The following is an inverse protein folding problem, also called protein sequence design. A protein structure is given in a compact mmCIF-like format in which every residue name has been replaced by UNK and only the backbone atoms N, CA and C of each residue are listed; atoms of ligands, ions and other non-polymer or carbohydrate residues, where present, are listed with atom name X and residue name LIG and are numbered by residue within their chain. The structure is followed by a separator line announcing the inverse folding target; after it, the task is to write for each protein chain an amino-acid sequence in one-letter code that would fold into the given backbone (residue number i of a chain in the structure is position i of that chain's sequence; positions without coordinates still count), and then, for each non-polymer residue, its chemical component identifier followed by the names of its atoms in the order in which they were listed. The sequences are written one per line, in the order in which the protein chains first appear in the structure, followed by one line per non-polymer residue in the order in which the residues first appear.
data_IF_452064969269
#
_entry.id   IF_452064969269
#
_cell.length_a   1.000
_cell.length_b   1.000
_cell.length_c   1.000
_cell.angle_alpha   90.00
_cell.angle_beta   90.00
_cell.angle_gamma   90.00
#
_symmetry.space_group_name_H-M   'P 1'
#
loop_
_entity.id
_entity.type
_entity.pdbx_description
1 polymer ?
#
# COMPACT_ATOMS: atom_id res chain seq x y z
N UNK A 1 20.65 5.59 -5.83
CA UNK A 1 21.25 6.13 -4.93
C UNK A 1 20.56 5.93 -3.15
N UNK A 2 20.62 4.86 -2.47
CA UNK A 2 20.31 5.26 -0.91
C UNK A 2 21.22 6.25 -0.14
N UNK A 3 20.00 6.99 0.45
CA UNK A 3 20.88 8.25 1.69
C UNK A 3 20.70 7.57 2.48
N UNK A 4 21.72 8.15 3.86
CA UNK A 4 21.49 7.70 5.03
C UNK A 4 21.70 8.83 5.95
N UNK A 5 21.42 9.03 7.10
CA UNK A 5 21.38 9.52 7.84
C UNK A 5 21.72 9.03 8.88
N UNK A 6 22.55 9.54 10.40
CA UNK A 6 23.10 9.20 11.26
C UNK A 6 22.48 8.16 12.23
N UNK A 7 21.26 7.97 11.71
CA UNK A 7 19.82 6.95 12.81
C UNK A 7 20.41 6.04 11.64
N UNK A 8 20.05 6.02 10.69
CA UNK A 8 20.45 4.72 9.66
C UNK A 8 21.72 3.75 9.21
N UNK A 9 22.70 4.82 9.69
CA UNK A 9 24.43 4.60 9.69
C UNK A 9 24.30 3.95 11.27
N UNK A 10 23.86 4.02 12.44
CA UNK A 10 24.04 3.44 13.77
C UNK A 10 23.01 2.25 13.60
N UNK A 11 22.14 2.18 13.06
CA UNK A 11 21.11 0.84 12.63
C UNK A 11 22.20 -0.33 11.65
N UNK A 12 22.79 0.26 10.57
CA UNK A 12 23.04 -0.78 10.02
C UNK A 12 24.08 -1.30 10.98
N UNK A 13 25.31 -0.79 11.49
CA UNK A 13 26.11 -1.44 12.46
C UNK A 13 25.82 -1.46 13.87
N UNK A 14 24.86 -1.68 13.85
CA UNK A 14 23.80 -2.00 15.40
C UNK A 14 24.64 -1.11 16.66
N UNK A 15 24.32 0.30 16.19
CA UNK A 15 25.41 1.19 17.48
C UNK A 15 24.58 2.12 17.53
N UNK A 16 25.17 3.27 18.57
CA UNK A 16 24.38 4.24 18.84
C UNK A 16 24.49 5.43 18.11
N UNK A 17 23.75 6.34 17.79
CA UNK A 17 24.10 7.74 16.90
C UNK A 17 24.94 8.22 17.52
N UNK A 18 25.52 8.51 18.92
CA UNK A 18 26.77 8.90 19.60
C UNK A 18 27.63 8.05 18.85
N UNK A 19 27.89 6.83 18.48
CA UNK A 19 28.75 5.98 18.27
C UNK A 19 29.67 6.60 16.58
N UNK A 20 28.70 6.57 15.96
CA UNK A 20 28.62 7.18 14.68
C UNK A 20 28.98 8.62 14.92
N UNK A 21 28.51 9.37 15.16
CA UNK A 21 28.65 10.82 15.57
C UNK A 21 30.55 10.76 16.00
N UNK A 22 30.80 9.96 16.70
CA UNK A 22 32.42 9.86 17.19
C UNK A 22 33.15 9.79 16.09
N UNK A 23 32.38 8.31 14.73
CA UNK A 23 33.38 8.07 13.76
C UNK A 23 33.52 9.32 12.99
N UNK A 24 32.59 9.98 12.70
CA UNK A 24 32.53 11.19 12.37
C UNK A 24 33.58 12.39 12.20
N UNK A 25 33.63 12.53 13.75
CA UNK A 25 34.48 13.32 14.36
C UNK A 25 35.69 13.13 14.50
N UNK A 26 36.03 11.75 14.09
CA UNK A 26 37.59 11.23 15.30
C UNK A 26 37.94 10.12 13.78
N UNK A 27 37.45 9.93 13.16
CA UNK A 27 38.21 9.22 12.06
C UNK A 27 37.88 10.25 10.68
N UNK A 28 39.25 10.37 10.02
CA UNK A 28 40.00 11.09 8.74
C UNK A 28 39.07 10.97 7.24
N UNK A 29 38.86 9.06 7.77
CA UNK A 29 38.55 8.76 6.53
C UNK A 29 37.44 8.54 6.57
N UNK A 30 36.08 8.67 7.55
CA UNK A 30 34.81 9.13 7.74
C UNK A 30 34.35 9.46 6.55
N UNK A 31 33.32 8.94 5.64
CA UNK A 31 33.02 9.56 4.49
C UNK A 31 32.68 10.84 4.23
N UNK A 32 32.56 11.91 3.50
CA UNK A 32 32.01 13.13 3.67
C UNK A 32 30.76 13.24 3.29
N UNK A 33 29.50 13.80 3.92
CA UNK A 33 28.39 14.10 3.20
C UNK A 33 28.11 14.37 2.08
N UNK A 34 27.29 13.83 1.45
CA UNK A 34 26.91 13.85 -0.14
C UNK A 34 25.84 15.11 -0.25
N UNK A 35 25.17 15.40 0.84
CA UNK A 35 24.04 16.75 1.46
C UNK A 35 24.01 16.87 3.18
N UNK A 36 23.59 18.24 3.09
CA UNK A 36 23.06 18.80 4.27
C UNK A 36 21.66 19.02 4.53
N UNK A 37 20.50 18.29 4.91
CA UNK A 37 19.57 18.40 4.87
C UNK A 37 19.36 19.28 6.27
N UNK A 38 17.83 19.78 6.68
CA UNK A 38 17.31 20.49 7.57
C UNK A 38 17.49 19.43 8.76
N UNK A 39 17.35 17.86 8.36
CA UNK A 39 17.21 17.05 9.22
C UNK A 39 19.10 16.30 10.03
N UNK A 40 19.99 16.92 9.21
CA UNK A 40 21.54 16.56 9.66
C UNK A 40 21.86 16.38 8.28
N UNK A 41 23.04 15.78 8.28
CA UNK A 41 24.32 15.52 6.86
C UNK A 41 23.42 13.83 6.47
N UNK A 42 23.91 14.19 5.25
CA UNK A 42 23.06 12.42 4.72
C UNK A 42 24.40 11.92 3.48
N UNK A 43 24.70 10.72 4.10
CA UNK A 43 25.80 10.39 3.19
C UNK A 43 25.27 8.99 2.26
N UNK A 44 25.97 8.53 1.37
CA UNK A 44 25.31 7.36 0.36
C UNK A 44 25.97 6.12 1.10
N UNK A 45 25.02 5.26 0.85
CA UNK A 45 24.83 4.03 1.26
C UNK A 45 26.09 3.29 0.84
N UNK A 46 26.45 3.58 -0.07
CA UNK A 46 28.02 2.53 -0.71
C UNK A 46 29.29 2.97 -0.30
N UNK A 47 29.43 4.35 0.08
CA UNK A 47 30.53 5.20 0.46
C UNK A 47 30.38 4.60 2.08
N UNK A 48 29.47 4.70 2.48
CA UNK A 48 29.54 4.19 4.36
C UNK A 48 29.93 2.82 4.28
N UNK A 49 29.40 1.77 3.32
CA UNK A 49 29.56 0.11 3.54
C UNK A 49 31.20 0.06 3.26
N UNK A 50 32.06 0.72 1.82
CA UNK A 50 33.01 0.60 1.55
C UNK A 50 33.83 1.17 2.89
N UNK A 51 33.64 2.25 3.50
CA UNK A 51 34.34 2.69 4.35
C UNK A 51 34.92 2.11 5.75
N UNK A 52 33.25 0.76 5.97
CA UNK A 52 33.77 0.32 6.84
C UNK A 52 34.02 -1.03 6.70
N UNK A 53 34.00 -1.56 5.24
CA UNK A 53 34.99 -2.73 5.11
C UNK A 53 36.44 -2.02 5.13
N UNK A 54 36.97 -1.12 4.88
CA UNK A 54 38.48 -0.55 4.98
C UNK A 54 38.68 -0.62 6.16
N UNK A 55 37.49 -0.07 7.48
CA UNK A 55 38.37 -0.04 9.12
C UNK A 55 38.06 -1.41 9.86
N UNK A 56 37.75 -1.92 8.98
CA UNK A 56 37.31 -3.42 9.51
C UNK A 56 36.23 -3.42 10.32
N UNK A 57 34.98 -2.35 10.41
CA UNK A 57 34.10 -2.25 11.82
C UNK A 57 32.83 -3.42 11.13
N UNK A 58 32.69 -4.40 11.69
CA UNK A 58 31.79 -5.32 11.49
C UNK A 58 30.29 -4.19 11.39
N UNK A 59 29.34 -5.13 10.04
CA UNK A 59 28.41 -4.54 10.11
C UNK A 59 27.38 -5.15 11.20
N UNK A 60 25.99 -5.09 11.81
CA UNK A 60 25.62 -5.69 12.54
C UNK A 60 25.05 -6.43 11.78
N UNK A 61 25.22 -8.41 12.47
CA UNK A 61 24.50 -9.39 11.75
C UNK A 61 22.89 -8.72 12.34
N UNK A 62 22.58 -8.20 11.00
CA UNK A 62 21.20 -8.20 10.77
C UNK A 62 21.37 -9.48 9.57
N UNK A 63 20.41 -10.64 9.89
CA UNK A 63 20.11 -11.78 9.84
C UNK A 63 20.68 -11.78 8.27
N UNK A 64 21.96 -12.39 7.67
CA UNK A 64 22.12 -12.12 5.87
C UNK A 64 20.70 -12.16 5.56
N UNK A 65 20.56 -11.37 5.05
CA UNK A 65 19.70 -11.10 4.03
C UNK A 65 20.50 -11.49 3.06
N UNK A 66 20.07 -13.17 3.20
CA UNK A 66 20.37 -14.13 1.68
C UNK A 66 19.48 -13.55 0.85
N UNK A 67 20.45 -13.03 0.27
CA UNK A 67 19.85 -12.34 -1.65
C UNK A 67 18.59 -13.82 -1.97
N UNK A 68 17.65 -13.67 -1.78
CA UNK A 68 16.25 -14.15 -1.63
C UNK A 68 16.12 -14.33 -3.32
N UNK A 69 16.99 -14.39 -3.98
CA UNK A 69 17.15 -14.86 -5.54
C UNK A 69 16.63 -15.52 -6.11
N UNK A 70 16.88 -17.17 -5.35
CA UNK A 70 16.68 -18.13 -5.40
C UNK A 70 15.05 -18.41 -5.17
N UNK A 71 14.59 -18.17 -3.98
CA UNK A 71 13.19 -18.17 -3.27
C UNK A 71 12.27 -16.91 -4.61
N UNK A 72 12.77 -16.16 -4.88
CA UNK A 72 12.02 -15.11 -5.56
C UNK A 72 11.23 -15.21 -6.48
N UNK A 73 11.95 -16.19 -7.73
CA UNK A 73 11.59 -16.68 -8.97
C UNK A 73 10.45 -17.26 -8.50
N UNK A 74 10.18 -18.17 -7.46
CA UNK A 74 8.92 -18.92 -7.43
C UNK A 74 7.28 -18.38 -7.36
N UNK A 75 7.49 -16.42 -6.39
CA UNK A 75 6.57 -16.57 -5.65
C UNK A 75 5.95 -15.33 -6.16
N UNK A 76 4.51 -16.08 -6.79
CA UNK A 76 3.15 -15.42 -7.24
C UNK A 76 2.94 -13.82 -6.23
N UNK A 77 3.02 -12.29 -6.86
CA UNK A 77 2.14 -11.57 -5.73
C UNK A 77 0.59 -12.00 -4.86
N UNK A 78 0.58 -11.38 -3.90
CA UNK A 78 -0.07 -11.72 -2.96
C UNK A 78 -0.87 -10.49 -3.65
N UNK A 79 -2.56 -10.41 -4.00
CA UNK A 79 -3.26 -9.71 -3.95
C UNK A 79 -3.96 -9.31 -3.09
N UNK A 80 -4.40 -8.22 -2.04
CA UNK A 80 -5.31 -7.78 -1.73
C UNK A 80 -5.98 -6.60 -2.02
N UNK A 81 -7.32 -6.37 -1.63
CA UNK A 81 -7.95 -5.84 -1.81
C UNK A 81 -8.89 -5.11 -0.76
N UNK A 82 -8.41 -3.50 -0.50
CA UNK A 82 -9.34 -2.76 1.01
C UNK A 82 -10.36 -2.53 0.10
N UNK A 83 -11.47 -3.16 0.63
CA UNK A 83 -12.99 -3.07 0.21
C UNK A 83 -14.01 -2.91 1.45
N UNK A 84 -14.80 -1.77 1.62
CA UNK A 84 -15.90 -1.22 2.59
C UNK A 84 -16.98 -0.40 1.21
N UNK A 85 -18.37 -0.99 1.94
CA UNK A 85 -19.27 -0.27 1.39
C UNK A 85 -19.84 1.25 1.78
N UNK A 86 -19.03 1.23 2.77
CA UNK A 86 -18.80 2.67 2.80
C UNK A 86 -17.85 3.25 2.67
N UNK A 87 -18.02 4.98 2.58
CA UNK A 87 -17.59 5.94 1.77
C UNK A 87 -16.76 6.82 3.49
N UNK A 88 -15.44 7.22 2.37
CA UNK A 88 -14.96 8.12 4.28
C UNK A 88 -14.42 7.15 5.19
N UNK A 89 -13.97 5.57 5.04
CA UNK A 89 -13.36 4.94 6.20
C UNK A 89 -11.96 5.22 5.84
N UNK A 90 -11.61 5.44 5.07
CA UNK A 90 -9.85 5.27 4.91
C UNK A 90 -9.58 4.17 3.71
N UNK A 91 -10.11 3.83 3.04
CA UNK A 91 -9.05 3.02 1.96
C UNK A 91 -8.33 3.25 1.28
N UNK A 92 -8.68 4.30 0.33
CA UNK A 92 -7.48 4.74 -0.16
C UNK A 92 -6.02 5.17 0.32
N UNK A 93 -6.12 5.82 1.48
CA UNK A 93 -5.49 6.30 2.43
C UNK A 93 -4.78 5.11 3.22
N UNK A 94 -5.30 3.79 3.24
CA UNK A 94 -4.42 2.98 4.37
C UNK A 94 -3.62 2.27 2.81
N UNK A 95 -4.30 2.00 1.51
CA UNK A 95 -3.81 1.17 0.33
C UNK A 95 -2.59 2.09 0.07
N UNK A 96 -2.90 3.24 0.07
CA UNK A 96 -1.50 3.86 -0.55
C UNK A 96 -0.32 3.56 0.88
N UNK A 97 -0.42 4.00 2.33
CA UNK A 97 0.21 3.86 4.00
C UNK A 97 0.95 2.45 3.61
N UNK A 98 -0.29 1.43 3.39
CA UNK A 98 0.24 0.13 3.19
C UNK A 98 1.58 -0.42 2.14
N UNK A 99 1.11 -0.02 0.90
CA UNK A 99 2.16 0.14 0.14
C UNK A 99 3.50 0.43 0.30
N UNK A 100 3.33 1.75 0.55
CA UNK A 100 4.60 2.46 1.08
C UNK A 100 5.15 1.64 2.08
N UNK A 101 4.30 0.96 2.80
CA UNK A 101 5.37 0.50 4.27
C UNK A 101 6.17 -0.82 3.77
N UNK A 102 5.22 -2.09 2.68
CA UNK A 102 5.74 -2.94 2.09
C UNK A 102 6.86 -2.73 1.41
N UNK A 103 7.08 -1.69 0.62
CA UNK A 103 8.40 -1.36 -0.29
C UNK A 103 9.42 -0.28 0.23
N UNK A 104 8.52 0.80 1.17
CA UNK A 104 10.36 0.95 1.70
C UNK A 104 10.72 0.65 3.34
N UNK A 105 9.75 -0.03 3.47
CA UNK A 105 10.54 -0.86 5.24
C UNK A 105 10.70 -2.10 5.17
N UNK A 106 10.07 -2.93 4.17
CA UNK A 106 10.38 -4.65 3.52
C UNK A 106 10.73 -4.88 2.49
N UNK A 107 11.15 -3.85 1.48
CA UNK A 107 11.45 -3.89 0.03
C UNK A 107 10.72 -4.99 -0.67
N UNK A 108 9.89 -4.39 -0.45
CA UNK A 108 8.69 -5.50 -1.34
C UNK A 108 8.76 -4.34 -2.90
N UNK A 109 8.28 -5.04 -4.07
CA UNK A 109 7.93 -4.51 -5.03
C UNK A 109 6.21 -4.51 -5.15
N UNK A 110 5.83 -3.69 -4.90
CA UNK A 110 4.73 -2.94 -4.50
C UNK A 110 3.86 -3.00 -6.61
N UNK A 111 2.66 -3.28 -6.46
CA UNK A 111 1.79 -2.33 -7.48
C UNK A 111 0.56 -2.00 -7.06
N UNK A 112 0.09 -0.95 -7.00
CA UNK A 112 -1.47 -0.23 -6.48
C UNK A 112 -2.07 -0.40 -7.60
N UNK A 113 -3.13 -0.68 -7.26
CA UNK A 113 -4.44 -0.40 -8.59
C UNK A 113 -5.58 0.30 -7.58
N UNK A 114 -5.97 1.30 -8.52
CA UNK A 114 -7.31 2.20 -7.96
C UNK A 114 -8.22 2.22 -9.09
N UNK A 115 -9.27 1.36 -8.12
CA UNK A 115 -10.11 0.59 -8.74
C UNK A 115 -11.68 1.67 -8.69
N UNK A 116 -11.39 3.12 -8.10
CA UNK A 116 -12.17 3.86 -7.69
C UNK A 116 -12.57 5.04 -8.72
N UNK A 117 -13.70 5.26 -9.41
CA UNK A 117 -13.96 6.25 -10.10
C UNK A 117 -13.73 7.47 -9.76
N UNK A 118 -13.60 7.88 -8.59
CA UNK A 118 -13.37 8.65 -7.99
C UNK A 118 -11.86 9.36 -7.79
N UNK A 119 -10.61 8.40 -8.19
CA UNK A 119 -9.52 8.10 -8.22
C UNK A 119 -8.59 8.88 -7.26
N UNK A 120 -8.97 8.18 -5.98
CA UNK A 120 -8.67 9.16 -5.07
C UNK A 120 -6.72 8.46 -4.54
N UNK A 121 -6.80 7.33 -4.97
CA UNK A 121 -5.44 6.41 -4.41
C UNK A 121 -4.65 7.23 -5.66
N UNK A 122 -4.73 7.65 -7.05
CA UNK A 122 -4.39 8.32 -8.33
C UNK A 122 -4.01 9.49 -7.81
N UNK A 123 -4.71 10.11 -7.08
CA UNK A 123 -3.89 11.51 -6.80
C UNK A 123 -2.93 11.72 -5.51
N UNK A 124 -3.66 10.47 -4.76
CA UNK A 124 -2.55 10.59 -3.62
C UNK A 124 -0.87 10.32 -4.00
N UNK A 125 -1.16 8.88 -4.79
CA UNK A 125 0.36 8.27 -5.33
C UNK A 125 1.12 9.01 -6.05
N UNK A 126 0.17 9.62 -7.26
CA UNK A 126 1.43 10.95 -7.87
C UNK A 126 1.12 12.18 -7.66
N UNK A 127 0.73 12.74 -6.69
CA UNK A 127 0.39 14.08 -6.16
C UNK A 127 -0.33 14.57 -7.16
N UNK A 128 -0.64 16.49 -6.66
CA UNK A 128 -1.76 16.92 -7.60
C UNK A 128 -1.20 17.34 -8.96
N UNK A 129 0.33 17.66 -9.46
CA UNK A 129 0.80 17.69 -10.54
C UNK A 129 1.13 16.54 -11.21
N UNK A 130 1.64 14.85 -10.91
CA UNK A 130 1.46 13.93 -11.03
C UNK A 130 0.26 13.93 -11.79
N UNK A 131 -0.65 13.54 -11.28
CA UNK A 131 -1.95 13.27 -11.30
C UNK A 131 -2.58 14.39 -12.68
N UNK A 132 -2.37 15.72 -12.86
CA UNK A 132 -2.55 16.80 -13.69
C UNK A 132 -1.88 16.43 -15.30
N UNK A 133 -0.42 15.65 -15.08
CA UNK A 133 0.35 15.37 -16.22
C UNK A 133 -0.02 14.53 -16.57
N UNK A 134 -0.70 13.62 -15.91
CA UNK A 134 -1.37 12.07 -16.37
C UNK A 134 -2.63 12.61 -17.35
N UNK A 135 -3.38 13.93 -16.82
CA UNK A 135 -4.88 14.31 -17.67
C UNK A 135 -4.22 14.83 -18.63
N UNK A 136 -3.41 15.65 -18.68
CA UNK A 136 -2.77 16.32 -20.10
C UNK A 136 -2.41 15.58 -20.88
N UNK A 137 -1.39 14.27 -20.52
CA UNK A 137 -0.73 13.30 -22.30
C UNK A 137 -1.81 12.55 -22.25
N UNK A 138 -3.42 12.78 -21.80
CA UNK A 138 -4.12 11.67 -22.11
C UNK A 138 -3.93 10.25 -22.13
N UNK A 139 -2.82 10.14 -20.85
CA UNK A 139 -2.18 8.55 -20.58
C UNK A 139 -3.46 7.44 -19.87
N UNK A 140 -2.87 6.26 -20.90
CA UNK A 140 -4.15 5.29 -20.46
C UNK A 140 -3.98 5.24 -18.94
N UNK A 141 -5.12 5.18 -18.66
CA UNK A 141 -5.76 4.15 -17.08
C UNK A 141 -6.45 3.23 -17.18
N UNK A 142 -6.86 3.15 -15.58
CA UNK A 142 -7.53 1.88 -15.77
C UNK A 142 -8.72 1.24 -16.28
N UNK A 143 -9.52 2.10 -16.74
CA UNK A 143 -10.80 1.89 -17.76
C UNK A 143 -10.25 1.34 -19.12
N UNK A 144 -9.11 1.47 -19.31
CA UNK A 144 -8.93 0.70 -20.92
C UNK A 144 -9.06 -0.93 -20.96
N UNK A 145 -9.15 -1.41 -19.62
CA UNK A 145 -9.41 -2.82 -19.14
C UNK A 145 -10.52 -3.36 -19.23
N UNK A 146 -11.71 -2.19 -19.25
CA UNK A 146 -12.99 -2.49 -19.62
C UNK A 146 -13.60 -1.97 -20.42
N UNK A 147 -12.78 -1.41 -21.46
CA UNK A 147 -13.45 -0.92 -23.02
C UNK A 147 -13.71 -2.07 -23.82
N UNK A 148 -14.35 -1.97 -24.61
CA UNK A 148 -14.69 -2.71 -25.49
C UNK A 148 -13.89 -2.76 -26.97
N UNK A 149 -13.24 -3.69 -26.95
CA UNK A 149 -12.23 -3.76 -28.34
C UNK A 149 -12.50 -3.54 -29.48
N UNK A 150 -13.98 -2.92 -29.67
CA UNK A 150 -14.80 -2.42 -30.84
C UNK A 150 -14.06 -1.16 -30.90
N UNK A 151 -14.09 -0.28 -29.60
CA UNK A 151 -13.98 1.13 -29.42
C UNK A 151 -12.49 1.61 -29.26
N UNK A 152 -11.22 1.18 -29.38
CA UNK A 152 -9.93 1.46 -29.17
C UNK A 152 -8.86 0.46 -28.85
N UNK A 153 -8.98 -0.86 -29.17
CA UNK A 153 -8.43 -1.65 -29.08
C UNK A 153 -7.86 -1.97 -27.64
N UNK A 154 -7.94 -3.43 -27.14
CA UNK A 154 -7.29 -3.76 -25.54
C UNK A 154 -6.49 -4.16 -25.56
N UNK A 155 -5.45 -3.35 -24.60
CA UNK A 155 -4.51 -2.91 -24.33
C UNK A 155 -3.83 -4.41 -24.39
N UNK A 156 -3.01 -4.91 -25.11
CA UNK A 156 -2.13 -6.25 -25.68
C UNK A 156 -1.52 -6.58 -23.64
N UNK A 157 -1.33 -5.71 -22.98
CA UNK A 157 -1.11 -6.02 -21.59
C UNK A 157 -0.85 -4.45 -20.51
N UNK A 158 -1.56 -5.27 -19.12
CA UNK A 158 -1.54 -4.15 -18.25
C UNK A 158 -0.69 -3.30 -17.95
N UNK A 159 1.04 -3.82 -18.30
CA UNK A 159 1.78 -3.05 -18.75
C UNK A 159 1.58 -1.45 -19.52
N UNK A 160 0.90 -1.46 -19.95
CA UNK A 160 0.98 -0.10 -20.52
C UNK A 160 -0.19 0.99 -20.00
N UNK A 161 -0.43 0.49 -18.25
CA UNK A 161 -0.94 1.07 -17.87
C UNK A 161 -0.06 2.10 -16.40
N UNK A 162 1.00 0.66 -16.18
CA UNK A 162 1.16 0.81 -15.03
C UNK A 162 2.68 1.83 -15.12
N UNK A 163 2.62 2.70 -14.02
CA UNK A 163 3.42 4.15 -14.06
C UNK A 163 4.11 3.61 -12.87
N UNK A 164 5.48 4.02 -13.00
CA UNK A 164 6.40 4.22 -11.85
C UNK A 164 6.31 4.99 -10.89
N UNK A 165 6.34 5.01 -9.71
CA UNK A 165 5.93 6.23 -8.92
C UNK A 165 7.12 6.71 -7.84
N UNK A 166 8.16 5.29 -7.62
CA UNK A 166 9.46 5.32 -6.69
C UNK A 166 10.17 3.84 -7.00
N UNK A 167 11.91 3.76 -7.58
CA UNK A 167 12.33 2.60 -7.60
C UNK A 167 13.48 2.64 -6.97
N UNK A 168 13.60 1.37 -6.40
CA UNK A 168 14.96 1.78 -5.17
C UNK A 168 16.19 0.53 -6.23
N UNK A 169 17.96 1.03 -5.64
CA UNK A 169 18.30 0.03 -6.20
C UNK A 169 18.84 -1.14 -5.63
N UNK A 170 17.57 -1.79 -4.99
CA UNK A 170 17.69 -3.18 -3.96
C UNK A 170 16.60 -4.12 -5.22
N UNK A 171 15.76 -3.25 -6.10
CA UNK A 171 15.04 -3.92 -6.74
C UNK A 171 13.35 -4.05 -6.25
N UNK A 172 13.12 -3.04 -4.77
CA UNK A 172 11.99 -2.69 -4.29
C UNK A 172 11.43 -1.60 -5.51
N UNK A 173 10.03 -1.41 -5.35
CA UNK A 173 9.27 -0.59 -6.39
C UNK A 173 7.95 -0.12 -5.94
N UNK A 174 7.32 0.98 -5.84
CA UNK A 174 6.24 1.39 -6.23
C UNK A 174 5.86 2.16 -7.41
N UNK A 175 4.62 0.76 -7.38
CA UNK A 175 3.88 1.55 -9.63
C UNK A 175 2.15 1.74 -9.13
N UNK A 176 2.34 2.15 -9.81
CA UNK A 176 0.55 2.51 -9.60
C UNK A 176 -0.57 2.51 -11.17
N UNK A 177 -1.68 1.25 -11.34
CA UNK A 177 -2.13 1.45 -12.32
C UNK A 177 -3.70 2.50 -11.86
N UNK A 178 -3.31 3.70 -12.48
CA UNK A 178 -3.95 4.74 -12.00
C UNK A 178 -5.71 4.85 -12.55
N UNK A 179 -6.47 5.11 -11.83
CA UNK A 179 -8.23 5.49 -12.36
C UNK A 179 -8.45 7.10 -12.54
N UNK A 180 -9.39 7.30 -13.71
CA UNK A 180 -9.66 8.49 -13.93
C UNK A 180 -11.60 8.50 -13.97
N UNK A 181 -11.63 9.99 -14.03
CA UNK A 181 -13.40 9.53 -13.87
C UNK A 181 -14.44 9.06 -15.22
N UNK A 182 -12.99 8.96 -16.51
CA UNK A 182 -13.59 7.89 -17.45
C UNK A 182 -13.87 6.15 -17.14
N UNK A 183 -13.77 5.97 -16.06
CA UNK A 183 -13.84 4.65 -15.27
C UNK A 183 -15.37 4.90 -15.04
N UNK A 184 -15.92 6.10 -15.06
CA UNK A 184 -17.05 6.08 -14.00
C UNK A 184 -18.48 5.65 -15.85
N UNK A 185 -17.93 6.69 -17.28
CA UNK A 185 -18.32 6.13 -18.05
C UNK A 185 -18.35 4.64 -18.74
N UNK A 186 -17.36 3.71 -18.68
CA UNK A 186 -17.19 2.86 -19.20
C UNK A 186 -18.01 1.61 -18.56
N UNK A 187 -17.96 1.74 -16.86
CA UNK A 187 -18.19 0.76 -16.38
C UNK A 187 -20.09 0.49 -16.63
N UNK A 188 -20.71 2.17 -16.89
CA UNK A 188 -22.00 2.02 -17.73
C UNK A 188 -22.67 1.08 -18.69
N UNK A 189 -21.62 0.71 -19.11
CA UNK A 189 -21.70 -0.07 -20.68
C UNK A 189 -20.97 -1.32 -20.60
N UNK A 190 -20.59 -1.77 -19.43
CA UNK A 190 -19.85 -3.34 -19.81
C UNK A 190 -20.95 -4.04 -18.59
N UNK A 191 -20.82 -5.22 -18.92
CA UNK A 191 -22.06 -6.58 -18.31
C UNK A 191 -21.18 -7.42 -17.82
N UNK A 192 -20.03 -7.99 -18.56
CA UNK A 192 -20.00 -9.29 -18.28
C UNK A 192 -18.23 -9.46 -18.67
N UNK A 193 -17.19 -8.32 -18.46
CA UNK A 193 -15.68 -8.12 -18.22
C UNK A 193 -15.36 -8.07 -16.61
N UNK A 194 -15.83 -8.64 -15.51
CA UNK A 194 -15.48 -8.35 -14.06
C UNK A 194 -14.37 -9.69 -14.16
N UNK A 195 -13.96 -10.70 -14.98
CA UNK A 195 -12.93 -11.28 -15.26
C UNK A 195 -11.48 -10.37 -15.55
N UNK A 196 -11.74 -9.31 -16.18
CA UNK A 196 -10.47 -8.90 -16.61
C UNK A 196 -9.45 -7.83 -16.16
N UNK A 197 -9.57 -7.74 -14.82
CA UNK A 197 -8.72 -7.25 -14.03
C UNK A 197 -7.78 -8.51 -13.53
N UNK A 198 -8.47 -9.96 -13.26
CA UNK A 198 -7.80 -10.75 -12.72
C UNK A 198 -6.92 -11.77 -13.79
N UNK A 199 -7.41 -11.48 -15.24
CA UNK A 199 -6.75 -11.74 -16.21
C UNK A 199 -5.21 -11.37 -16.77
N UNK A 200 -5.45 -9.53 -16.45
CA UNK A 200 -4.48 -9.06 -16.39
C UNK A 200 -3.44 -9.30 -15.66
N UNK A 201 -3.58 -9.29 -14.23
CA UNK A 201 -2.77 -9.24 -12.73
C UNK A 201 -2.30 -10.62 -13.15
N UNK A 202 -2.85 -11.68 -13.82
CA UNK A 202 -1.91 -12.82 -14.29
C UNK A 202 -0.38 -12.51 -15.33
N UNK A 203 -0.76 -11.56 -16.17
CA UNK A 203 0.16 -11.49 -16.95
C UNK A 203 1.58 -10.88 -16.09
N UNK A 204 1.18 -10.29 -15.26
CA UNK A 204 2.11 -9.23 -14.32
C UNK A 204 2.69 -9.66 -12.74
N UNK A 205 1.74 -10.58 -12.03
CA UNK A 205 1.71 -11.19 -10.89
C UNK A 205 3.17 -11.41 -10.06
N UNK A 206 3.85 -12.03 -11.36
CA UNK A 206 5.45 -12.45 -11.03
C UNK A 206 6.03 -11.46 -10.85
N UNK A 207 6.05 -10.10 -11.04
CA UNK A 207 6.82 -9.00 -10.79
C UNK A 207 7.01 -8.39 -10.30
N UNK A 208 5.70 -7.97 -8.93
CA UNK A 208 5.25 -7.85 -7.48
C UNK A 208 5.46 -9.41 -6.45
N UNK A 209 6.09 -8.32 -5.08
CA UNK A 209 5.56 -9.20 -4.48
C UNK A 209 4.17 -9.06 -3.74
N UNK A 210 3.87 -7.42 -3.63
CA UNK A 210 2.40 -7.44 -2.76
C UNK A 210 1.58 -6.46 -4.47
N UNK A 211 0.41 -7.01 -4.65
CA UNK A 211 -0.69 -5.88 -5.26
C UNK A 211 -1.56 -5.48 -4.49
N UNK A 212 -1.95 -4.08 -4.42
CA UNK A 212 -3.00 -3.65 -3.48
C UNK A 212 -3.93 -2.86 -4.70
N UNK A 213 -5.40 -3.67 -4.44
CA UNK A 213 -6.68 -2.93 -5.15
C UNK A 213 -7.16 -1.68 -3.94
N UNK A 214 -7.67 -0.91 -4.52
CA UNK A 214 -8.69 0.19 -3.64
C UNK A 214 -9.80 0.32 -4.91
N UNK A 215 -10.65 0.22 -3.57
CA UNK A 215 -11.98 0.26 -4.46
C UNK A 215 -12.99 1.47 -3.87
N UNK A 216 -14.05 1.51 -5.07
CA UNK A 216 -15.33 2.55 -4.41
C UNK A 216 -16.28 1.87 -3.55
N UNK A 217 -17.40 2.68 -3.23
CA UNK A 217 -17.83 2.24 -2.30
C UNK A 217 -19.04 2.06 -2.31
N UNK A 218 -19.35 1.53 -3.34
CA UNK A 218 -20.52 1.11 -4.05
C UNK A 218 -20.14 -0.92 -4.68
N UNK A 219 -21.61 -1.16 -4.71
CA UNK A 219 -21.82 -2.22 -5.51
C UNK A 219 -21.44 -1.97 -6.64
N UNK A 220 -20.90 -2.82 -7.89
CA UNK A 220 -20.62 -2.66 -9.28
C UNK A 220 -19.88 -3.89 -9.83
N UNK A 221 -19.53 -4.03 -11.01
CA UNK A 221 -18.74 -5.05 -11.65
C UNK A 221 -17.39 -4.21 -11.26
N UNK A 222 -16.92 -3.16 -10.96
CA UNK A 222 -15.63 -3.62 -10.22
C UNK A 222 -15.62 -4.01 -8.85
N UNK A 223 -15.76 -4.05 -7.76
CA UNK A 223 -16.25 -4.88 -6.89
C UNK A 223 -16.30 -6.15 -7.21
N UNK A 224 -17.33 -6.75 -8.28
CA UNK A 224 -16.57 -7.94 -8.33
C UNK A 224 -15.35 -8.11 -9.24
N UNK A 225 -14.79 -7.43 -9.75
CA UNK A 225 -13.31 -7.53 -10.82
C UNK A 225 -12.36 -7.78 -9.23
N UNK A 226 -12.23 -6.67 -8.43
CA UNK A 226 -11.92 -7.12 -6.93
C UNK A 226 -12.36 -8.77 -6.43
N UNK A 227 -12.98 -8.92 -6.01
CA UNK A 227 -13.72 -10.22 -5.74
C UNK A 227 -12.22 -11.30 -6.53
N UNK A 228 -13.18 -11.02 -7.67
CA UNK A 228 -12.35 -12.07 -8.95
C UNK A 228 -10.60 -11.94 -8.32
N UNK A 229 -10.24 -11.05 -8.60
CA UNK A 229 -8.58 -10.44 -8.58
C UNK A 229 -7.82 -11.14 -6.90
N UNK A 230 -8.55 -10.32 -6.18
CA UNK A 230 -8.22 -10.64 -4.56
C UNK A 230 -7.66 -12.07 -4.28
N UNK A 231 -6.37 -12.31 -3.40
CA UNK A 231 -6.48 -13.31 -2.38
C UNK A 231 -7.26 -12.90 -1.36
N UNK A 232 -6.87 -11.87 -0.71
CA UNK A 232 -7.55 -11.16 0.35
C UNK A 232 -8.21 -9.70 0.27
N UNK A 233 -9.19 -9.44 1.32
CA UNK A 233 -9.95 -8.86 1.31
C UNK A 233 -9.20 -7.97 2.53
N UNK A 234 -8.95 -6.72 2.91
CA UNK A 234 -9.37 -6.32 4.24
C UNK A 234 -10.31 -4.92 4.54
N UNK A 235 -10.50 -5.14 5.05
CA UNK A 235 -11.94 -4.23 5.82
C UNK A 235 -11.75 -3.13 6.72
N UNK A 236 -11.33 -2.08 5.80
CA UNK A 236 -10.99 -0.45 6.97
C UNK A 236 -12.38 -0.30 7.58
N UNK A 237 -12.83 0.59 9.04
CA UNK A 237 -13.63 0.66 9.37
C UNK A 237 -13.74 1.71 10.76
N UNK A 238 -14.45 2.88 9.97
CA UNK A 238 -14.40 3.97 10.93
C UNK A 238 -15.32 3.59 11.85
N UNK A 239 -15.02 3.60 13.15
CA UNK A 239 -16.20 3.20 14.58
C UNK A 239 -16.87 4.58 14.45
N UNK A 240 -17.62 4.63 14.02
CA UNK A 240 -18.95 5.28 14.22
C UNK A 240 -20.74 4.53 13.50
N UNK A 241 -21.36 4.86 14.61
CA UNK A 241 -22.61 4.55 13.93
C UNK A 241 -23.19 4.12 12.44
N UNK A 242 -22.75 4.79 11.79
CA UNK A 242 -23.31 4.53 10.28
C UNK A 242 -21.84 3.42 9.69
N UNK A 243 -20.99 3.17 10.30
CA UNK A 243 -20.46 2.15 9.89
C UNK A 243 -21.10 0.83 10.45
N UNK A 244 -22.01 0.43 10.90
CA UNK A 244 -22.84 -0.72 11.52
C UNK A 244 -23.39 -0.98 9.90
N UNK A 245 -23.70 -0.09 9.34
CA UNK A 245 -24.53 -0.60 8.26
C UNK A 245 -23.57 -0.89 7.01
N UNK A 246 -22.44 -0.71 6.48
CA UNK A 246 -21.68 -0.25 5.66
C UNK A 246 -21.07 -2.34 5.59
N UNK A 247 -20.71 -2.96 6.43
CA UNK A 247 -20.57 -4.20 6.97
C UNK A 247 -21.49 -5.21 6.94
N UNK A 248 -22.59 -5.18 7.43
CA UNK A 248 -23.95 -6.13 6.70
C UNK A 248 -23.81 -6.09 5.60
N UNK A 249 -23.46 -4.89 4.61
CA UNK A 249 -23.89 -5.01 3.31
C UNK A 249 -22.57 -5.46 2.42
N UNK A 250 -21.26 -5.35 3.15
CA UNK A 250 -20.50 -6.37 2.45
C UNK A 250 -20.48 -7.76 2.77
N UNK A 251 -21.06 -7.83 4.00
CA UNK A 251 -21.72 -9.62 3.92
C UNK A 251 -22.85 -10.10 3.02
N UNK A 252 -23.29 -9.38 2.71
CA UNK A 252 -24.52 -9.53 1.68
C UNK A 252 -23.52 -9.87 0.42
N UNK A 253 -22.82 -8.52 -0.40
CA UNK A 253 -22.15 -8.90 -1.19
C UNK A 253 -21.50 -10.02 -1.45
N UNK A 254 -20.51 -10.30 -0.63
CA UNK A 254 -19.55 -11.74 -0.47
C UNK A 254 -20.68 -13.06 -0.81
N UNK A 255 -21.33 -12.88 0.35
CA UNK A 255 -22.89 -14.19 -0.43
C UNK A 255 -23.12 -14.31 -2.01
N UNK A 256 -23.91 -13.00 -2.27
CA UNK A 256 -24.19 -12.72 -3.21
C UNK A 256 -23.01 -13.02 -4.64
N UNK A 257 -21.89 -13.04 -4.33
CA UNK A 257 -20.76 -13.06 -5.31
C UNK A 257 -20.28 -14.52 -5.19
N UNK A 258 -20.25 -15.44 -3.94
CA UNK A 258 -20.31 -17.06 -3.62
C UNK A 258 -21.44 -17.67 -4.52
N UNK A 259 -22.58 -16.94 -4.49
CA UNK A 259 -23.94 -17.72 -5.20
C UNK A 259 -23.46 -17.64 -6.16
N UNK A 260 -23.02 -16.40 -7.14
CA UNK A 260 -23.14 -15.77 -8.68
C UNK A 260 -21.94 -17.00 -9.08
N UNK A 261 -20.84 -16.51 -8.47
CA UNK A 261 -19.52 -17.02 -8.81
C UNK A 261 -19.17 -18.80 -8.57
N UNK A 262 -19.62 -19.14 -8.40
CA UNK A 262 -19.64 -20.66 -7.66
C UNK A 262 -18.15 -21.47 -8.15
N UNK A 263 -18.10 -21.32 -8.84
CA UNK A 263 -16.61 -22.17 -9.52
C UNK A 263 -15.44 -20.89 -9.22
N UNK A 264 -15.67 -20.21 -8.92
CA UNK A 264 -14.32 -19.30 -8.63
C UNK A 264 -14.14 -19.35 -7.49
N UNK A 265 -12.79 -18.89 -6.96
CA UNK A 265 -11.91 -18.89 -5.54
C UNK A 265 -12.58 -17.39 -4.83
N UNK A 266 -12.78 -17.70 -3.62
CA UNK A 266 -13.37 -16.19 -2.81
C UNK A 266 -12.41 -16.29 -2.09
N UNK A 267 -12.13 -14.88 -1.90
CA UNK A 267 -11.46 -14.25 -1.66
C UNK A 267 -11.36 -14.41 -0.26
N UNK A 268 -10.27 -14.62 0.83
CA UNK A 268 -10.07 -14.40 2.10
C UNK A 268 -10.93 -13.15 2.84
N UNK A 269 -11.44 -13.35 4.06
CA UNK A 269 -11.39 -11.89 4.74
C UNK A 269 -10.02 -11.73 5.71
N UNK A 270 -8.79 -10.92 5.34
CA UNK A 270 -7.67 -11.01 6.13
C UNK A 270 -8.08 -10.14 7.26
N UNK A 271 -8.67 -9.70 7.06
CA UNK A 271 -9.48 -8.57 9.04
C UNK A 271 -9.79 -7.53 8.43
N UNK A 272 -10.69 -7.15 9.97
CA UNK A 272 -11.40 -5.55 9.84
C UNK A 272 -10.39 -5.06 10.73
N UNK A 273 -10.30 -3.42 10.17
CA UNK A 273 -9.15 -2.67 10.60
C UNK A 273 -9.75 -1.61 11.18
N UNK A 274 -9.61 -0.78 12.13
CA UNK A 274 -9.86 0.42 12.75
C UNK A 274 -9.25 1.48 12.34
N UNK A 275 -9.81 2.20 11.46
CA UNK A 275 -9.30 3.38 11.46
C UNK A 275 -10.58 4.76 11.59
N UNK A 276 -9.17 6.06 11.78
CA UNK A 276 -9.94 7.11 12.05
C UNK A 276 -10.53 6.76 13.44
N UNK A 277 -10.20 6.19 14.50
CA UNK A 277 -10.63 6.04 15.38
C UNK A 277 -10.24 7.36 17.03
N UNK A 278 -11.69 7.47 17.74
CA UNK A 278 -11.55 8.43 18.47
C UNK A 278 -11.82 7.88 19.61
N UNK A 279 -11.78 8.69 21.21
CA UNK A 279 -11.93 8.06 22.80
C UNK A 279 -13.28 8.73 23.02
N UNK A 280 -14.28 8.46 21.95
CA UNK A 280 -15.77 8.41 22.72
C UNK A 280 -16.65 7.53 22.70
N UNK A 281 -17.81 7.81 23.20
CA UNK A 281 -19.00 6.60 23.87
C UNK A 281 -19.29 6.17 22.61
N UNK A 282 -19.73 6.72 21.75
CA UNK A 282 -20.04 6.47 20.18
C UNK A 282 -19.08 5.39 19.34
N UNK A 283 -17.55 5.92 19.49
CA UNK A 283 -16.99 4.91 18.70
C UNK A 283 -16.94 3.83 19.87
N UNK A 284 -16.82 3.49 21.14
CA UNK A 284 -16.63 2.45 21.95
C UNK A 284 -18.14 1.35 21.62
N UNK A 285 -19.26 2.36 21.00
CA UNK A 285 -20.43 1.32 21.38
C UNK A 285 -20.41 1.01 19.83
N UNK A 286 -19.58 1.73 18.85
CA UNK A 286 -19.77 0.49 17.10
C UNK A 286 -18.46 -0.10 17.12
N UNK A 287 -16.94 -0.10 17.95
CA UNK A 287 -16.34 -1.09 18.05
C UNK A 287 -17.24 -2.30 18.24
N UNK A 288 -17.96 -2.06 19.37
CA UNK A 288 -18.68 -3.62 19.98
C UNK A 288 -19.59 -4.03 18.99
N UNK A 289 -20.30 -3.19 18.44
CA UNK A 289 -21.07 -4.34 17.63
C UNK A 289 -19.75 -4.32 16.37
N UNK A 290 -19.32 -4.57 15.60
CA UNK A 290 -18.28 -4.38 14.70
C UNK A 290 -17.22 -5.99 15.03
N UNK A 291 -17.39 -5.81 16.01
CA UNK A 291 -16.50 -7.19 16.90
C UNK A 291 -17.40 -7.99 16.82
N UNK A 292 -18.71 -7.71 17.24
CA UNK A 292 -20.22 -8.41 17.33
C UNK A 292 -19.58 -9.39 15.53
N UNK A 293 -20.18 -8.82 15.10
CA UNK A 293 -20.76 -8.97 13.76
C UNK A 293 -19.39 -9.88 13.28
N UNK A 294 -18.11 -9.25 13.32
CA UNK A 294 -16.91 -9.75 12.80
C UNK A 294 -16.95 -11.59 13.47
N UNK A 295 -16.96 -11.47 14.63
CA UNK A 295 -17.29 -12.99 15.70
C UNK A 295 -17.80 -13.62 14.80
N UNK A 296 -18.97 -13.40 14.92
CA UNK A 296 -20.38 -14.38 14.02
C UNK A 296 -20.09 -14.58 12.86
N UNK A 297 -18.95 -13.83 12.01
CA UNK A 297 -18.70 -14.29 10.29
C UNK A 297 -17.24 -15.10 10.85
N UNK A 298 -16.87 -15.10 11.56
CA UNK A 298 -14.85 -15.95 11.88
C UNK A 298 -14.09 -15.01 11.41
N UNK A 299 -14.51 -13.78 11.10
CA UNK A 299 -13.34 -12.50 10.35
C UNK A 299 -12.47 -12.25 12.08
N UNK A 300 -11.61 -12.03 11.08
CA UNK A 300 -10.24 -11.67 11.93
C UNK A 300 -10.78 -10.10 12.52
N UNK A 301 -10.21 -9.70 13.34
CA UNK A 301 -10.07 -8.45 14.02
C UNK A 301 -8.29 -7.67 14.63
N UNK A 302 -8.00 -6.97 13.79
CA UNK A 302 -6.85 -6.43 13.96
C UNK A 302 -6.89 -5.96 15.33
N UNK A 303 -5.58 -6.14 16.06
CA UNK A 303 -5.44 -5.55 17.63
C UNK A 303 -4.82 -4.25 17.48
N UNK A 304 -4.23 -3.56 16.26
CA UNK A 304 -3.83 -2.33 16.11
C UNK A 304 -5.06 -1.56 15.42
N UNK A 305 -4.65 -0.76 15.86
CA UNK A 305 -5.71 0.43 14.42
C UNK A 305 -4.96 1.99 14.64
N UNK A 306 -5.89 2.59 13.44
CA UNK A 306 -5.34 3.74 13.20
C UNK A 306 -5.86 4.94 13.69
N UNK A 307 -5.77 5.78 14.71
CA UNK A 307 -6.49 6.87 15.74
C UNK A 307 -6.15 8.17 14.47
N UNK A 308 -7.22 8.87 14.64
CA UNK A 308 -7.65 9.90 14.10
C UNK A 308 -6.20 10.88 14.05
N UNK A 309 -5.80 11.50 12.87
CA UNK A 309 -4.45 12.27 12.54
C UNK A 309 -4.86 13.09 11.28
N UNK A 310 -4.89 14.86 11.58
CA UNK A 310 -4.16 15.39 10.48
C UNK A 310 -3.10 15.21 9.44
N UNK A 311 -2.37 14.48 10.38
CA UNK A 311 -1.19 14.10 9.25
C UNK A 311 -0.99 13.46 7.70
N UNK A 312 -2.82 12.64 7.91
CA UNK A 312 -2.94 11.80 6.85
C UNK A 312 -3.24 12.38 5.70
N UNK A 313 -3.85 13.53 5.51
CA UNK A 313 -4.86 14.56 4.54
C UNK A 313 -3.12 15.36 3.70
N UNK A 314 -2.46 15.72 5.04
CA UNK A 314 -1.31 16.70 4.78
C UNK A 314 -0.53 15.39 4.23
N UNK A 315 -0.08 14.15 4.59
CA UNK A 315 0.49 13.54 3.39
C UNK A 315 0.24 13.35 2.32
N UNK A 316 -0.90 13.32 2.16
CA UNK A 316 -1.62 12.80 0.79
C UNK A 316 -1.39 13.96 -0.08
N UNK A 317 -1.34 14.80 0.70
CA UNK A 317 -1.48 16.31 -0.76
C UNK A 317 -0.24 16.24 -1.29
N UNK A 318 0.79 15.55 -0.08
CA UNK A 318 2.40 15.89 -0.59
C UNK A 318 2.76 14.35 -1.28
N UNK A 319 1.89 13.57 -1.66
CA UNK A 319 2.59 12.13 -2.25
C UNK A 319 3.33 11.26 -1.28
N UNK A 320 3.19 11.47 0.18
CA UNK A 320 3.82 10.74 0.81
C UNK A 320 3.24 9.70 1.70
N UNK A 321 3.26 8.91 2.35
CA UNK A 321 2.29 7.97 3.59
C UNK A 321 3.06 8.96 5.15
N UNK A 322 2.36 8.58 5.79
CA UNK A 322 2.23 9.09 7.10
C UNK A 322 3.87 9.30 7.81
N UNK A 323 4.76 8.36 7.84
CA UNK A 323 5.84 7.98 8.33
C UNK A 323 7.02 8.90 7.79
N UNK A 324 6.49 9.06 6.49
CA UNK A 324 7.69 10.12 5.74
C UNK A 324 6.61 12.04 5.96
N UNK A 325 5.40 11.72 6.47
CA UNK A 325 5.06 13.07 6.76
C UNK A 325 5.92 13.64 7.84
N UNK A 326 6.48 15.25 7.11
CA UNK A 326 7.21 15.79 8.79
C UNK A 326 6.67 16.11 9.16
N UNK A 327 5.26 16.06 9.45
CA UNK A 327 4.47 16.85 10.67
C UNK A 327 3.72 15.76 11.29
N UNK A 328 4.13 14.65 10.97
CA UNK A 328 3.49 13.41 11.80
C UNK A 328 4.39 13.64 13.03
N UNK A 329 3.80 13.56 14.38
CA UNK A 329 4.05 12.83 15.24
C UNK A 329 4.75 11.71 15.51
N UNK A 330 6.16 10.96 15.88
CA UNK A 330 6.70 9.89 16.01
C UNK A 330 5.97 8.31 16.78
N UNK A 331 5.34 8.63 17.37
CA UNK A 331 3.95 7.81 18.11
C UNK A 331 2.86 7.65 17.34
N UNK A 332 2.18 8.74 16.09
CA UNK A 332 1.34 8.34 14.80
C UNK A 332 2.28 7.38 14.10
N UNK A 333 3.78 7.55 13.93
CA UNK A 333 3.92 6.88 12.58
C UNK A 333 4.45 5.29 13.11
N UNK A 334 4.42 5.35 14.82
CA UNK A 334 4.85 4.06 15.51
C UNK A 334 3.71 3.47 15.87
N UNK A 335 2.43 3.86 15.43
CA UNK A 335 1.15 3.58 15.17
C UNK A 335 1.00 2.69 14.23
N UNK A 336 0.90 3.72 12.95
CA UNK A 336 0.78 3.09 11.66
C UNK A 336 1.83 1.74 11.60
N UNK A 337 3.02 2.02 11.93
CA UNK A 337 3.96 0.88 11.75
C UNK A 337 3.62 -0.69 11.83
N UNK A 338 3.29 -0.66 13.37
CA UNK A 338 2.57 -1.67 14.13
C UNK A 338 0.83 -2.47 13.13
N UNK A 339 0.39 -1.63 12.69
CA UNK A 339 -0.87 -1.71 11.93
C UNK A 339 -0.61 -2.27 10.91
N UNK A 340 0.61 -2.13 10.13
CA UNK A 340 1.60 -2.41 8.44
C UNK A 340 2.03 -3.96 9.08
N UNK A 341 2.97 -3.87 9.88
CA UNK A 341 3.48 -5.09 10.37
C UNK A 341 2.56 -6.09 10.33
N UNK A 342 0.98 -6.09 11.15
CA UNK A 342 0.33 -7.30 11.23
C UNK A 342 -0.37 -7.20 10.08
N UNK A 343 -0.65 -6.36 9.00
CA UNK A 343 -1.09 -6.35 7.59
C UNK A 343 0.05 -7.53 6.73
N UNK A 344 1.03 -7.31 6.95
CA UNK A 344 1.96 -8.29 6.03
C UNK A 344 1.98 -9.50 7.02
N UNK A 345 1.96 -9.50 8.35
CA UNK A 345 2.00 -10.63 8.53
C UNK A 345 0.86 -11.62 8.36
N UNK A 346 -0.30 -11.08 8.37
CA UNK A 346 -1.29 -11.71 7.74
C UNK A 346 -1.28 -12.09 6.57
N UNK A 347 -0.77 -11.50 5.51
CA UNK A 347 -0.50 -11.86 4.30
C UNK A 347 0.47 -12.85 4.15
N UNK A 348 1.51 -12.92 5.08
CA UNK A 348 2.96 -13.84 4.58
C UNK A 348 3.94 -13.47 4.19
N UNK A 349 3.93 -11.82 4.59
CA UNK A 349 5.37 -10.98 3.42
C UNK A 349 5.72 -10.46 4.42
#
# INVERSE_FOLDING_TARGET
MRLLGLAEIAEIFGVTRQVVANWKARKPTFPKPVAELKSGPVWQYDAIVAWAKSERIPLADLPAREIKDEKAKQRRAIVAALMNMKGGVGKSTMTANFGWHAAYRHDARVLMIDLDPQFNLSQYILGTKGYEALLEEQAPTIEILFKDSKEGGKPDSLTAVIRAVAEWDDGSCIHIVPASLELAWTIRRVTDRAHMLRDYLNDVRDRYDLILIDTAPTESILSTSAYLAADYIFVPVKPEWLSTIGLPLLVRSLREFETTYKNEAVPDIGGIIFNDTGDTAEHDHARGDVRKLAKAQGWYMFKNEVSHSNSYPAGARLGKPIFLTDNARAWKKAEFDKVAAEFLDRIGL
#
